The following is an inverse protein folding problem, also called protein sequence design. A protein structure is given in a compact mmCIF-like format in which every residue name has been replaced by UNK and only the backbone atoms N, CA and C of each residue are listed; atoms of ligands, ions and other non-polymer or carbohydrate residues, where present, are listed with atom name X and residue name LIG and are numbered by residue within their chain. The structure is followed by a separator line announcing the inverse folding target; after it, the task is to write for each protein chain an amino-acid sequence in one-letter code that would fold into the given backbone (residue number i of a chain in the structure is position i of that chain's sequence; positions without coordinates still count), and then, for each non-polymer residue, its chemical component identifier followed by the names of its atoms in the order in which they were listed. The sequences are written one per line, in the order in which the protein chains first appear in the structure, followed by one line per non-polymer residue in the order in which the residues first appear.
data_IF_787921516917
#
_entry.id   IF_787921516917
#
_cell.length_a   1.000
_cell.length_b   1.000
_cell.length_c   1.000
_cell.angle_alpha   90.00
_cell.angle_beta   90.00
_cell.angle_gamma   90.00
#
_symmetry.space_group_name_H-M   'P 1'
#
loop_
_entity.id
_entity.type
_entity.pdbx_description
1 polymer ?
#
# COMPACT_ATOMS: atom_id res chain seq x y z
N UNK A 1 28.28 -45.04 48.00
CA UNK A 1 29.17 -43.68 47.33
C UNK A 1 28.78 -43.78 45.68
N UNK A 2 28.53 -42.80 44.73
CA UNK A 2 28.66 -42.49 43.64
C UNK A 2 29.30 -43.37 42.94
N UNK A 3 29.06 -43.68 41.50
CA UNK A 3 30.12 -42.75 40.34
C UNK A 3 28.61 -43.43 38.86
N UNK A 4 28.56 -41.90 38.33
CA UNK A 4 27.62 -41.88 37.37
C UNK A 4 27.79 -41.68 35.95
N UNK A 5 27.19 -42.78 35.31
CA UNK A 5 26.96 -42.56 33.72
C UNK A 5 26.02 -43.06 33.29
N UNK A 6 25.10 -41.55 33.03
CA UNK A 6 23.49 -42.07 32.38
C UNK A 6 24.15 -42.37 30.68
N UNK A 7 23.07 -43.10 30.05
CA UNK A 7 23.11 -43.10 28.49
C UNK A 7 22.14 -41.97 27.95
N UNK A 8 22.82 -41.52 26.82
CA UNK A 8 21.66 -40.83 26.00
C UNK A 8 20.20 -41.12 25.57
N UNK A 9 19.23 -39.82 26.39
CA UNK A 9 18.26 -40.07 26.10
C UNK A 9 17.93 -39.66 24.50
N UNK A 10 17.27 -40.55 23.18
CA UNK A 10 17.53 -40.13 21.90
C UNK A 10 15.97 -39.71 21.87
N UNK A 11 15.45 -38.00 21.89
CA UNK A 11 14.72 -37.63 21.64
C UNK A 11 13.66 -37.97 20.48
N UNK A 12 12.84 -38.42 20.10
CA UNK A 12 11.79 -38.31 18.61
C UNK A 12 11.38 -37.25 18.51
N UNK A 13 11.51 -36.53 17.26
CA UNK A 13 10.92 -35.34 16.60
C UNK A 13 9.85 -36.35 16.17
N UNK A 14 8.53 -35.65 17.05
CA UNK A 14 7.55 -35.78 16.29
C UNK A 14 6.99 -34.22 15.92
N UNK A 15 7.23 -33.98 14.56
CA UNK A 15 6.14 -32.90 14.03
C UNK A 15 5.09 -33.23 14.06
N UNK A 16 4.05 -32.58 14.59
CA UNK A 16 2.83 -32.31 14.22
C UNK A 16 2.66 -30.94 13.53
N UNK A 17 1.71 -31.06 12.26
CA UNK A 17 1.04 -29.79 11.64
C UNK A 17 -0.02 -29.62 11.85
N UNK A 18 -0.28 -28.66 12.61
CA UNK A 18 -2.21 -27.83 12.77
C UNK A 18 -2.44 -26.96 11.49
N UNK A 19 -2.82 -27.18 10.87
CA UNK A 19 -4.16 -26.84 9.79
C UNK A 19 -5.49 -26.79 11.07
N UNK A 20 -5.83 -25.60 10.77
CA UNK A 20 -6.96 -25.16 11.44
C UNK A 20 -7.95 -24.39 9.97
N UNK A 21 -8.51 -25.67 9.01
CA UNK A 21 -9.56 -25.10 8.33
C UNK A 21 -11.11 -25.44 9.50
N UNK A 22 -11.99 -24.54 9.53
CA UNK A 22 -13.18 -24.68 10.30
C UNK A 22 -14.28 -24.98 8.42
N UNK A 23 -14.46 -26.20 8.18
CA UNK A 23 -15.50 -26.25 7.32
C UNK A 23 -16.72 -27.16 8.43
N UNK A 24 -17.98 -25.98 8.39
CA UNK A 24 -19.19 -26.09 9.20
C UNK A 24 -19.83 -26.79 8.05
N UNK A 25 -20.12 -28.19 8.56
CA UNK A 25 -21.34 -29.19 7.73
C UNK A 25 -21.94 -30.11 8.57
N UNK A 26 -23.41 -30.22 8.91
CA UNK A 26 -23.63 -30.88 9.10
C UNK A 26 -25.77 -31.12 8.74
N UNK A 27 -26.07 -31.81 8.17
CA UNK A 27 -27.85 -32.12 7.12
C UNK A 27 -28.07 -32.92 8.25
N UNK A 28 -28.89 -33.33 8.70
CA UNK A 28 -30.45 -34.05 8.72
C UNK A 28 -29.94 -35.38 8.57
N UNK A 29 -31.54 -35.72 9.47
CA UNK A 29 -31.90 -37.47 9.37
C UNK A 29 -33.11 -36.90 10.22
N UNK A 30 -34.37 -37.45 9.97
CA UNK A 30 -35.37 -37.03 10.15
C UNK A 30 -36.18 -37.77 10.98
N UNK A 31 -38.04 -37.70 11.25
CA UNK A 31 -38.92 -38.57 12.00
C UNK A 31 -39.10 -37.67 13.15
N UNK A 32 -40.80 -36.92 13.47
CA UNK A 32 -41.66 -37.94 13.10
C UNK A 32 -43.49 -36.87 13.45
N UNK A 33 -44.03 -36.87 12.30
CA UNK A 33 -45.23 -36.15 11.72
C UNK A 33 -45.94 -36.32 13.27
N UNK A 34 -46.83 -35.41 13.26
CA UNK A 34 -48.12 -35.18 13.75
C UNK A 34 -49.07 -33.32 14.17
N UNK A 35 -49.89 -33.58 12.95
CA UNK A 35 -50.92 -32.54 12.55
C UNK A 35 -52.20 -33.13 13.00
N UNK A 36 -53.58 -32.29 12.64
CA UNK A 36 -53.53 -30.94 12.72
C UNK A 36 -54.73 -30.30 13.60
N UNK A 37 -54.49 -28.84 13.91
CA UNK A 37 -55.94 -28.03 14.07
C UNK A 37 -55.66 -27.00 13.82
N UNK A 38 -56.82 -26.49 13.66
CA UNK A 38 -56.54 -25.04 12.99
C UNK A 38 -57.63 -23.83 13.86
N UNK A 39 -56.98 -22.33 14.00
CA UNK A 39 -57.75 -21.55 14.98
C UNK A 39 -56.97 -20.33 14.15
N UNK A 40 -58.41 -19.71 13.18
CA UNK A 40 -58.32 -18.31 12.56
C UNK A 40 -57.94 -17.38 13.86
N UNK A 41 -57.12 -16.39 13.53
CA UNK A 41 -57.43 -14.66 12.65
C UNK A 41 -56.38 -13.95 12.61
N UNK A 42 -56.93 -12.58 11.81
CA UNK A 42 -56.57 -11.50 11.28
C UNK A 42 -55.41 -10.71 11.04
N UNK A 43 -55.11 -10.77 10.15
CA UNK A 43 -54.74 -9.13 9.19
C UNK A 43 -53.34 -8.09 9.94
N UNK A 44 -52.72 -7.73 9.11
CA UNK A 44 -51.54 -7.03 9.20
C UNK A 44 -50.13 -7.23 9.04
N UNK A 45 -49.48 -7.57 8.33
CA UNK A 45 -49.27 -6.24 7.27
C UNK A 45 -48.83 -6.74 5.97
N UNK A 46 -48.79 -6.05 4.85
CA UNK A 46 -48.55 -5.88 3.84
C UNK A 46 -47.38 -5.02 3.98
N UNK A 47 -45.88 -5.37 3.94
CA UNK A 47 -44.62 -4.43 4.15
C UNK A 47 -44.93 -4.26 3.33
N UNK A 48 -45.34 -2.85 3.42
CA UNK A 48 -44.86 -1.73 2.43
C UNK A 48 -43.41 -2.05 1.49
N UNK A 49 -43.41 -1.89 0.38
CA UNK A 49 -41.97 -1.60 -0.48
C UNK A 49 -41.82 -0.25 -0.05
N UNK A 50 -41.08 -0.10 0.85
CA UNK A 50 -40.74 1.22 1.04
C UNK A 50 -39.57 1.40 0.16
N UNK A 51 -39.75 1.31 -1.35
CA UNK A 51 -38.84 2.01 -2.25
C UNK A 51 -37.99 2.91 -1.02
N UNK A 52 -36.86 2.27 -0.29
CA UNK A 52 -35.62 3.60 -0.68
C UNK A 52 -35.50 4.11 -1.62
N UNK A 53 -36.13 5.59 -1.92
CA UNK A 53 -34.71 6.60 -3.03
C UNK A 53 -32.87 5.76 -2.89
N UNK A 54 -33.16 5.22 -4.21
CA UNK A 54 -31.83 4.58 -4.01
C UNK A 54 -30.66 5.54 -3.61
N UNK A 55 -29.78 5.04 -2.51
CA UNK A 55 -28.77 6.25 -2.14
C UNK A 55 -28.19 6.32 -3.47
N UNK A 56 -27.92 7.64 -3.24
CA UNK A 56 -27.56 8.71 -4.41
C UNK A 56 -25.59 8.44 -3.48
N UNK A 57 -25.25 7.62 -3.84
CA UNK A 57 -23.99 7.25 -3.53
C UNK A 57 -23.00 7.90 -4.76
N UNK A 58 -22.16 8.63 -4.73
CA UNK A 58 -21.54 9.15 -6.15
C UNK A 58 -20.24 9.02 -5.71
N UNK A 59 -19.36 8.61 -6.84
CA UNK A 59 -17.96 9.25 -6.74
C UNK A 59 -17.81 10.55 -7.01
N UNK A 60 -15.98 11.12 -6.72
CA UNK A 60 -16.18 12.54 -7.23
C UNK A 60 -16.29 13.59 -8.59
N UNK A 61 -16.75 12.40 -9.43
CA UNK A 61 -17.34 12.75 -10.65
C UNK A 61 -18.86 13.03 -10.83
N UNK A 62 -19.46 12.59 -9.77
CA UNK A 62 -20.92 12.30 -9.53
C UNK A 62 -21.12 10.63 -10.43
N UNK A 63 -20.43 9.80 -10.32
CA UNK A 63 -21.07 8.34 -11.32
C UNK A 63 -21.26 7.86 -10.11
N UNK A 64 -23.01 7.27 -10.14
CA UNK A 64 -23.93 6.22 -9.40
C UNK A 64 -22.42 5.22 -8.98
N UNK A 65 -22.39 4.91 -7.54
CA UNK A 65 -21.37 4.05 -6.99
C UNK A 65 -22.16 2.64 -5.88
N UNK A 66 -22.58 1.74 -5.93
CA UNK A 66 -22.64 1.17 -5.62
C UNK A 66 -21.74 0.09 -4.70
N UNK A 67 -22.26 -0.18 -3.52
CA UNK A 67 -21.26 -1.05 -2.56
C UNK A 67 -21.12 -2.31 -3.10
N UNK A 68 -19.59 -3.02 -2.98
CA UNK A 68 -19.42 -4.18 -3.51
C UNK A 68 -20.05 -5.10 -2.58
N UNK A 69 -21.03 -6.39 -2.99
CA UNK A 69 -21.66 -7.37 -2.22
C UNK A 69 -20.61 -8.68 -2.69
N UNK A 70 -19.98 -8.58 -3.37
CA UNK A 70 -18.95 -10.28 -3.91
C UNK A 70 -17.96 -10.47 -2.82
N UNK A 71 -17.39 -11.66 -2.43
CA UNK A 71 -17.11 -12.11 -1.36
C UNK A 71 -15.80 -12.49 -1.39
N UNK A 72 -14.76 -12.32 -0.61
CA UNK A 72 -13.40 -13.20 -0.87
C UNK A 72 -12.96 -14.50 -1.16
N UNK A 73 -14.31 -15.32 -1.08
CA UNK A 73 -14.14 -16.56 -1.24
C UNK A 73 -14.67 -16.61 -3.25
N UNK A 74 -15.53 -16.01 -3.76
CA UNK A 74 -15.77 -16.12 -5.27
C UNK A 74 -14.50 -15.38 -5.75
N UNK A 75 -13.90 -14.49 -5.36
CA UNK A 75 -12.48 -14.04 -5.96
C UNK A 75 -11.41 -15.19 -5.85
N UNK A 76 -11.31 -15.75 -4.59
CA UNK A 76 -10.37 -16.87 -4.73
C UNK A 76 -10.62 -18.10 -5.23
N UNK A 77 -11.73 -18.72 -5.43
CA UNK A 77 -12.54 -19.58 -6.07
C UNK A 77 -12.27 -19.72 -7.81
N UNK A 78 -12.36 -18.06 -8.13
CA UNK A 78 -12.47 -17.80 -9.65
C UNK A 78 -10.54 -17.73 -10.05
N UNK A 79 -10.10 -18.13 -9.30
CA UNK A 79 -7.81 -17.24 -10.11
C UNK A 79 -7.57 -19.31 -9.84
N UNK A 80 -6.99 -19.66 -11.51
CA UNK A 80 -6.17 -20.91 -11.56
C UNK A 80 -5.47 -21.28 -10.24
N UNK A 81 -5.37 -22.21 -9.97
CA UNK A 81 -4.37 -23.07 -8.92
C UNK A 81 -3.17 -22.94 -9.14
N UNK A 82 -2.87 -23.27 -10.14
CA UNK A 82 -1.08 -23.06 -10.73
C UNK A 82 -0.68 -21.34 -10.32
N UNK A 83 -1.68 -20.28 -10.63
CA UNK A 83 -1.28 -18.92 -10.26
C UNK A 83 -0.57 -18.65 -8.80
N UNK A 84 -1.12 -19.85 -7.99
CA UNK A 84 -0.35 -19.55 -6.43
C UNK A 84 0.94 -20.11 -6.34
N UNK A 85 1.28 -21.25 -7.44
CA UNK A 85 2.35 -21.75 -7.70
C UNK A 85 3.81 -20.92 -7.00
N UNK A 86 4.83 -20.75 -6.68
CA UNK A 86 6.27 -19.94 -5.93
C UNK A 86 7.08 -20.67 -6.40
N UNK A 87 7.76 -19.72 -7.10
CA UNK A 87 9.70 -20.75 -7.93
C UNK A 87 10.23 -19.83 -7.15
N UNK A 88 11.10 -20.39 -6.34
CA UNK A 88 12.31 -19.64 -5.88
C UNK A 88 13.27 -19.28 -6.90
N UNK A 89 13.56 -20.16 -7.57
CA UNK A 89 14.57 -19.94 -9.15
C UNK A 89 14.11 -19.16 -9.99
N UNK A 90 12.66 -19.15 -10.36
CA UNK A 90 12.44 -17.96 -11.17
C UNK A 90 12.27 -16.42 -10.74
N UNK A 91 11.91 -16.18 -9.19
CA UNK A 91 11.74 -15.10 -8.20
C UNK A 91 13.55 -14.50 -8.28
N UNK A 92 14.56 -15.46 -7.76
CA UNK A 92 16.14 -15.03 -7.78
C UNK A 92 16.73 -14.90 -8.96
N UNK A 93 16.15 -15.38 -10.35
CA UNK A 93 16.86 -15.03 -11.83
C UNK A 93 16.08 -13.34 -11.91
N UNK A 94 14.72 -13.23 -11.51
CA UNK A 94 14.56 -11.57 -11.70
C UNK A 94 15.27 -10.60 -10.64
N UNK A 95 15.64 -10.94 -9.53
CA UNK A 95 16.87 -10.65 -8.78
C UNK A 95 18.23 -10.26 -9.35
N UNK A 96 18.90 -11.37 -9.73
CA UNK A 96 19.72 -11.57 -10.57
C UNK A 96 19.58 -10.46 -11.62
N UNK A 97 18.90 -10.54 -12.33
CA UNK A 97 18.59 -9.25 -13.36
C UNK A 97 18.71 -8.39 -12.92
N UNK A 98 17.92 -7.63 -12.17
CA UNK A 98 17.50 -6.56 -11.52
C UNK A 98 19.03 -5.98 -11.01
N UNK A 99 19.83 -6.45 -10.41
CA UNK A 99 21.42 -6.38 -9.89
C UNK A 99 22.27 -6.44 -11.04
N UNK A 100 22.14 -7.27 -12.27
CA UNK A 100 22.91 -7.31 -13.09
C UNK A 100 22.94 -6.24 -14.10
N UNK A 101 21.80 -5.35 -14.15
CA UNK A 101 21.18 -4.23 -14.80
C UNK A 101 21.87 -2.80 -13.79
N UNK A 102 21.61 -3.09 -12.36
CA UNK A 102 22.64 -1.83 -12.02
C UNK A 102 23.93 -1.89 -12.06
N UNK A 103 24.58 -3.23 -11.67
CA UNK A 103 26.06 -3.10 -11.92
C UNK A 103 26.44 -2.81 -13.31
N UNK A 104 25.99 -3.29 -14.40
CA UNK A 104 26.14 -3.52 -16.08
C UNK A 104 25.84 -1.73 -16.28
N UNK A 105 25.20 -1.07 -15.60
CA UNK A 105 25.12 0.41 -15.85
C UNK A 105 26.25 1.12 -15.01
N UNK A 106 26.29 0.70 -14.04
CA UNK A 106 27.39 1.59 -13.77
C UNK A 106 28.40 1.16 -13.56
N UNK A 107 28.66 0.11 -14.60
CA UNK A 107 30.29 -0.53 -15.14
C UNK A 107 30.14 0.11 -16.21
N UNK A 108 29.38 0.60 -17.19
CA UNK A 108 29.49 1.60 -18.03
C UNK A 108 29.84 2.66 -17.97
N UNK A 109 28.64 3.31 -17.39
CA UNK A 109 28.88 4.99 -17.20
C UNK A 109 30.37 5.25 -16.11
N UNK A 110 30.56 4.43 -15.14
CA UNK A 110 31.63 4.84 -14.43
C UNK A 110 33.10 5.04 -15.32
N UNK A 111 33.02 3.64 -16.20
CA UNK A 111 34.16 3.57 -16.84
C UNK A 111 34.11 4.93 -18.57
N UNK A 112 33.09 4.85 -18.92
CA UNK A 112 32.98 5.24 -20.06
C UNK A 112 32.22 6.90 -20.18
N UNK A 113 31.96 7.35 -18.95
CA UNK A 113 31.35 8.71 -18.87
C UNK A 113 32.56 9.40 -18.15
N UNK A 114 33.44 9.67 -19.08
CA UNK A 114 34.88 10.05 -18.48
C UNK A 114 35.55 10.99 -19.37
N UNK A 115 36.03 12.00 -18.64
CA UNK A 115 36.80 13.11 -19.61
C UNK A 115 37.80 13.20 -20.35
N UNK A 116 37.83 11.65 -20.76
CA UNK A 116 38.53 11.05 -21.67
C UNK A 116 38.24 10.61 -23.35
N UNK A 117 36.98 10.34 -22.51
CA UNK A 117 35.73 9.58 -23.57
C UNK A 117 34.99 10.64 -24.23
N UNK A 118 34.40 11.58 -23.20
CA UNK A 118 33.52 12.32 -23.51
C UNK A 118 33.94 13.70 -22.80
N UNK A 119 34.86 14.37 -23.50
CA UNK A 119 35.27 16.22 -23.51
C UNK A 119 34.53 17.13 -22.59
N UNK A 120 33.12 16.84 -23.36
CA UNK A 120 32.08 18.14 -23.13
C UNK A 120 31.59 17.84 -21.71
N UNK A 121 31.45 18.37 -20.24
CA UNK A 121 31.04 18.72 -19.23
C UNK A 121 29.29 18.40 -18.95
N UNK A 122 28.80 19.39 -19.79
CA UNK A 122 27.14 19.42 -20.35
C UNK A 122 26.93 18.05 -20.22
N UNK A 123 27.33 17.51 -21.73
CA UNK A 123 27.12 16.13 -22.22
C UNK A 123 27.44 14.60 -21.35
N UNK A 124 28.47 15.33 -20.29
CA UNK A 124 28.65 14.29 -18.99
C UNK A 124 27.24 14.20 -18.26
N UNK A 125 27.47 15.76 -18.01
CA UNK A 125 26.49 16.25 -16.93
C UNK A 125 25.08 14.91 -17.12
N UNK A 126 24.42 15.54 -18.49
CA UNK A 126 22.84 15.13 -18.89
C UNK A 126 23.49 13.15 -18.62
N UNK A 127 24.33 12.62 -18.91
CA UNK A 127 24.33 11.22 -19.33
C UNK A 127 24.72 10.77 -17.58
N UNK A 128 25.50 11.62 -16.88
CA UNK A 128 25.20 11.32 -15.19
C UNK A 128 23.67 11.52 -14.56
N UNK A 129 22.55 12.18 -15.31
CA UNK A 129 21.51 12.26 -14.91
C UNK A 129 20.45 10.88 -15.71
N UNK A 130 20.92 10.40 -16.34
CA UNK A 130 20.59 9.44 -17.55
C UNK A 130 20.54 8.28 -16.66
N UNK A 131 22.09 8.16 -16.07
CA UNK A 131 22.61 7.25 -15.13
C UNK A 131 21.39 6.81 -13.91
N UNK A 132 21.52 8.21 -13.50
CA UNK A 132 20.67 7.96 -11.97
C UNK A 132 19.08 7.68 -12.12
N UNK A 133 18.37 7.57 -13.07
CA UNK A 133 17.25 7.35 -13.90
C UNK A 133 17.22 6.09 -14.02
N UNK A 134 17.89 5.73 -14.93
CA UNK A 134 17.71 4.14 -15.15
C UNK A 134 18.29 3.68 -13.92
N UNK A 135 19.36 3.90 -13.19
CA UNK A 135 19.63 3.49 -11.87
C UNK A 135 18.62 3.07 -10.39
N UNK A 136 17.42 4.25 -11.05
CA UNK A 136 16.43 4.10 -10.50
C UNK A 136 15.16 3.08 -10.78
N UNK A 137 15.14 2.95 -11.77
CA UNK A 137 14.12 2.18 -12.45
C UNK A 137 14.80 0.49 -12.25
N UNK A 138 15.93 0.34 -12.52
CA UNK A 138 16.16 -0.56 -11.75
C UNK A 138 16.19 -1.16 -10.30
N UNK A 139 16.32 0.01 -9.09
CA UNK A 139 16.42 0.21 -8.29
C UNK A 139 14.81 0.00 -7.80
N UNK A 140 14.13 0.47 -8.23
CA UNK A 140 12.63 0.45 -7.91
C UNK A 140 12.12 -1.27 -8.67
N UNK A 141 12.46 -2.34 -9.62
CA UNK A 141 12.45 -3.07 -9.86
C UNK A 141 12.98 -3.89 -9.04
N UNK A 142 14.09 -4.03 -8.08
CA UNK A 142 14.94 -4.93 -6.81
C UNK A 142 13.91 -4.48 -5.58
N UNK A 143 13.80 -3.56 -5.17
CA UNK A 143 12.60 -2.62 -4.16
C UNK A 143 11.35 -3.50 -4.10
N UNK A 144 10.81 -3.96 -5.47
CA UNK A 144 9.77 -4.61 -5.90
C UNK A 144 9.97 -6.27 -5.33
N UNK A 145 11.01 -6.73 -5.88
CA UNK A 145 11.29 -8.14 -5.61
C UNK A 145 11.37 -8.34 -4.11
N UNK A 146 11.84 -7.21 -3.06
CA UNK A 146 11.92 -7.44 -1.75
C UNK A 146 10.43 -7.11 -1.34
N UNK A 147 9.84 -6.61 -2.13
CA UNK A 147 7.77 -6.42 -1.37
C UNK A 147 7.68 -7.54 -1.52
N UNK A 148 8.07 -8.55 -3.00
CA UNK A 148 7.51 -9.68 -2.91
C UNK A 148 7.80 -10.76 -1.84
N UNK A 149 8.82 -10.85 -1.66
CA UNK A 149 9.55 -11.41 -0.13
C UNK A 149 8.70 -11.50 1.01
N UNK A 150 8.06 -9.64 1.38
CA UNK A 150 7.16 -9.04 2.24
C UNK A 150 6.11 -10.07 2.39
N UNK A 151 4.99 -10.26 0.84
CA UNK A 151 3.93 -10.80 0.94
C UNK A 151 4.24 -12.65 0.90
N UNK A 152 5.48 -13.08 1.01
CA UNK A 152 5.89 -14.23 1.05
C UNK A 152 5.15 -15.10 -0.46
N UNK A 153 5.16 -14.36 -1.37
CA UNK A 153 5.07 -14.47 -2.90
C UNK A 153 6.35 -14.95 -3.64
N UNK A 154 7.26 -14.27 -3.33
CA UNK A 154 8.67 -14.38 -3.76
C UNK A 154 9.34 -16.23 -3.59
N UNK A 155 8.78 -16.95 -2.86
CA UNK A 155 8.90 -18.15 -2.93
C UNK A 155 8.32 -19.33 -1.71
N UNK A 156 8.04 -20.50 -1.96
CA UNK A 156 7.73 -21.08 -0.41
C UNK A 156 8.32 -21.26 0.61
N UNK A 157 9.74 -20.45 0.47
CA UNK A 157 10.51 -20.51 1.60
C UNK A 157 10.36 -19.63 2.08
N UNK A 158 9.84 -19.42 3.64
CA UNK A 158 9.60 -17.76 4.52
C UNK A 158 11.06 -17.95 4.98
N UNK A 159 12.08 -18.43 5.15
CA UNK A 159 13.00 -17.85 5.33
C UNK A 159 14.25 -17.52 4.03
N UNK A 160 13.53 -18.03 3.33
CA UNK A 160 14.79 -17.01 1.69
C UNK A 160 14.26 -16.16 1.59
N UNK A 161 12.72 -15.66 1.42
CA UNK A 161 11.71 -14.92 1.27
C UNK A 161 12.78 -13.29 2.45
N UNK A 162 12.74 -14.16 3.72
CA UNK A 162 12.66 -12.75 4.55
C UNK A 162 14.59 -12.31 4.83
N UNK A 163 15.16 -13.41 4.50
CA UNK A 163 17.13 -12.95 4.08
C UNK A 163 16.78 -11.84 2.46
N UNK A 164 16.19 -12.65 1.74
CA UNK A 164 16.28 -11.65 0.41
C UNK A 164 15.85 -10.47 0.77
N UNK A 165 14.81 -10.23 0.90
CA UNK A 165 14.26 -8.91 1.17
C UNK A 165 14.76 -8.20 2.22
N UNK A 166 15.03 -8.59 3.03
CA UNK A 166 15.91 -7.83 4.39
C UNK A 166 17.39 -7.37 3.56
N UNK A 167 17.73 -8.29 2.74
CA UNK A 167 19.17 -7.56 2.06
C UNK A 167 19.23 -6.72 1.27
N UNK A 168 17.96 -6.90 0.22
CA UNK A 168 17.83 -6.17 -0.74
C UNK A 168 17.40 -4.62 -0.13
N UNK A 169 16.02 -4.72 0.40
CA UNK A 169 15.53 -3.79 1.12
C UNK A 169 16.47 -2.55 2.07
N UNK A 170 17.53 -3.25 2.95
CA UNK A 170 18.11 -2.68 3.51
C UNK A 170 19.30 -1.76 2.60
N UNK A 171 19.83 -2.23 1.54
CA UNK A 171 20.58 -1.84 0.62
C UNK A 171 20.05 -0.96 -0.12
N UNK A 172 18.69 -0.55 0.00
CA UNK A 172 18.01 0.50 -0.75
C UNK A 172 17.24 1.28 0.41
N UNK A 173 17.79 1.18 2.05
CA UNK A 173 18.00 2.15 3.24
C UNK A 173 15.79 2.09 3.70
N UNK A 174 15.53 0.86 3.36
CA UNK A 174 14.24 0.34 3.54
C UNK A 174 14.58 -0.65 4.58
N UNK A 175 13.86 -0.64 6.15
CA UNK A 175 13.91 -1.32 7.68
C UNK A 175 13.03 -2.28 6.54
N UNK A 176 13.25 -3.45 6.31
CA UNK A 176 12.54 -4.76 5.41
C UNK A 176 11.61 -4.92 6.85
N UNK A 177 11.64 -5.80 7.79
CA UNK A 177 10.84 -6.16 8.99
C UNK A 177 10.13 -4.94 9.74
N UNK A 178 10.23 -3.96 9.31
CA UNK A 178 9.32 -2.29 10.04
C UNK A 178 8.63 -2.39 8.98
N UNK A 179 8.84 -2.36 7.80
CA UNK A 179 7.90 -2.15 6.46
C UNK A 179 6.81 -2.95 6.19
N UNK A 180 7.54 -4.53 6.03
CA UNK A 180 6.59 -5.34 6.00
C UNK A 180 5.68 -5.78 6.77
N UNK A 181 5.79 -5.56 8.21
CA UNK A 181 5.03 -5.67 8.96
C UNK A 181 3.73 -3.94 9.48
N UNK A 182 3.89 -2.99 8.82
CA UNK A 182 3.30 -2.50 8.83
C UNK A 182 2.26 -2.23 7.35
N UNK A 183 3.37 -2.71 6.51
CA UNK A 183 2.67 -3.20 4.99
C UNK A 183 1.84 -4.25 5.10
N UNK A 184 1.78 -5.36 5.95
CA UNK A 184 0.94 -6.69 6.25
C UNK A 184 -0.32 -5.30 6.94
N UNK A 185 -1.05 -4.96 7.48
CA UNK A 185 -1.66 -3.82 8.32
C UNK A 185 -2.28 -3.26 7.22
N UNK A 186 -1.26 -2.61 6.14
CA UNK A 186 -2.20 -1.71 5.23
C UNK A 186 -2.81 -2.89 4.12
N UNK A 187 -2.55 -3.86 3.69
CA UNK A 187 -3.39 -5.02 2.94
C UNK A 187 -4.70 -5.34 3.87
N UNK A 188 -4.60 -5.51 5.40
CA UNK A 188 -5.55 -5.73 6.01
C UNK A 188 -6.70 -4.59 6.45
N UNK A 189 -6.06 -3.55 5.84
CA UNK A 189 -7.26 -2.69 6.54
C UNK A 189 -7.19 -1.59 5.23
N UNK A 190 -6.65 -1.35 3.65
CA UNK A 190 -6.67 -0.48 3.06
C UNK A 190 -8.23 0.17 2.76
N UNK A 191 -7.93 0.71 2.52
CA UNK A 191 -9.70 2.11 2.91
C UNK A 191 -9.98 1.76 3.69
N UNK A 192 -9.83 1.73 4.78
CA UNK A 192 -10.17 1.87 6.08
C UNK A 192 -9.97 3.29 6.65
N UNK A 193 -11.00 4.60 6.86
CA UNK A 193 -10.26 5.83 7.77
C UNK A 193 -9.44 5.31 8.97
N UNK A 194 -9.60 4.60 9.67
CA UNK A 194 -8.75 4.40 11.11
C UNK A 194 -7.96 3.58 11.76
N UNK A 195 -7.74 2.67 10.46
CA UNK A 195 -6.75 1.40 10.69
C UNK A 195 -5.62 1.43 9.15
N UNK A 196 -5.87 1.84 8.02
CA UNK A 196 -5.11 1.85 7.09
C UNK A 196 -4.09 2.92 7.43
N UNK A 197 -2.59 2.20 6.97
CA UNK A 197 -1.77 2.25 7.06
C UNK A 197 -0.43 3.69 6.43
N UNK A 198 -1.18 3.65 5.09
CA UNK A 198 -0.54 4.35 3.80
C UNK A 198 -1.71 5.53 3.25
N UNK A 199 -1.26 6.51 2.61
CA UNK A 199 -2.08 7.47 2.44
C UNK A 199 -3.17 7.40 2.25
N UNK A 200 -3.59 7.42 3.87
CA UNK A 200 -5.53 7.87 4.70
C UNK A 200 -5.80 9.02 4.25
N UNK A 201 -6.84 9.36 3.44
CA UNK A 201 -6.99 10.58 3.37
C UNK A 201 -8.01 11.17 4.56
N UNK A 202 -7.73 12.35 4.39
CA UNK A 202 -8.29 13.41 5.92
C UNK A 202 -9.54 13.60 5.43
N UNK A 203 -10.75 13.50 6.44
CA UNK A 203 -11.70 14.27 6.42
C UNK A 203 -12.26 15.31 5.85
N UNK A 204 -12.98 16.58 5.64
CA UNK A 204 -13.57 17.63 5.70
C UNK A 204 -12.68 18.31 7.01
N UNK A 205 -13.30 17.85 8.14
CA UNK A 205 -13.05 18.75 9.65
C UNK A 205 -11.75 18.63 9.75
N UNK A 206 -10.94 17.97 9.84
CA UNK A 206 -9.10 17.28 9.62
C UNK A 206 -8.36 17.98 8.60
N UNK A 207 -8.84 18.05 7.13
CA UNK A 207 -8.60 19.11 6.32
C UNK A 207 -9.15 20.61 6.87
N UNK A 208 -9.56 21.13 7.02
CA UNK A 208 -10.43 22.00 7.12
C UNK A 208 -9.30 22.81 9.00
N UNK A 209 -9.37 22.17 10.01
CA UNK A 209 -8.58 22.50 10.85
C UNK A 209 -6.54 22.89 10.39
N UNK A 210 -5.80 21.69 9.71
CA UNK A 210 -5.05 21.84 9.24
C UNK A 210 -4.95 23.12 8.38
N UNK A 211 -5.66 23.44 7.46
CA UNK A 211 -5.80 24.91 6.88
C UNK A 211 -6.25 25.74 6.97
N UNK A 212 -7.17 25.59 7.96
CA UNK A 212 -7.13 26.79 8.98
C UNK A 212 -6.48 27.38 10.20
N UNK A 213 -5.32 26.59 10.67
CA UNK A 213 -4.22 27.08 10.96
C UNK A 213 -3.28 27.51 9.97
N UNK A 214 -3.05 26.92 8.75
CA UNK A 214 -2.23 27.39 7.54
C UNK A 214 -2.78 28.92 7.25
N UNK A 215 -4.22 29.05 7.34
CA UNK A 215 -4.93 30.11 6.72
C UNK A 215 -4.50 31.28 7.34
N UNK A 216 -4.99 30.90 8.97
CA UNK A 216 -3.88 32.07 9.73
C UNK A 216 -2.38 32.88 9.78
N UNK A 217 -1.91 31.70 9.22
CA UNK A 217 -0.63 32.86 9.09
C UNK A 217 -0.54 33.20 7.46
N UNK A 218 -1.30 32.80 6.67
CA UNK A 218 -1.02 32.91 5.04
C UNK A 218 -2.40 33.40 4.78
N UNK A 219 -2.94 34.91 4.82
CA UNK A 219 -3.92 35.59 4.61
C UNK A 219 -4.18 36.15 3.04
N UNK A 220 -3.28 35.44 2.70
CA UNK A 220 -3.43 36.38 0.77
C UNK A 220 -2.55 35.56 -0.33
N UNK A 221 -2.63 34.06 0.26
CA UNK A 221 -2.48 33.37 -1.10
C UNK A 221 -3.54 32.29 -1.31
N UNK A 222 -4.70 32.40 -0.80
CA UNK A 222 -5.50 31.19 -0.08
C UNK A 222 -6.14 30.60 -0.92
N UNK A 223 -6.04 31.21 -2.59
CA UNK A 223 -6.83 29.96 -3.51
C UNK A 223 -5.87 29.03 -3.67
N UNK A 224 -6.19 27.83 -4.12
CA UNK A 224 -5.55 26.52 -4.64
C UNK A 224 -4.38 26.90 -5.88
N UNK A 225 -3.57 27.37 -5.60
CA UNK A 225 -2.97 27.37 -6.76
C UNK A 225 -2.07 26.68 -7.88
N UNK A 226 -1.82 26.63 -8.84
CA UNK A 226 -1.32 25.37 -9.89
C UNK A 226 -0.24 25.28 -9.06
N UNK A 227 0.47 26.42 -8.67
CA UNK A 227 1.89 26.32 -8.12
C UNK A 227 2.15 25.52 -6.52
N UNK A 228 1.00 25.86 -6.00
CA UNK A 228 0.72 25.07 -4.37
C UNK A 228 0.82 23.75 -4.43
N UNK A 229 -0.18 23.11 -5.79
CA UNK A 229 -0.40 21.70 -6.22
C UNK A 229 1.24 21.25 -6.59
N UNK A 230 2.06 22.13 -7.49
CA UNK A 230 2.79 21.57 -7.88
C UNK A 230 4.37 21.13 -6.95
N UNK A 231 4.10 22.02 -6.01
CA UNK A 231 5.34 22.22 -4.92
C UNK A 231 5.14 21.06 -3.94
N UNK A 232 3.31 20.76 -3.55
CA UNK A 232 2.96 19.57 -3.08
C UNK A 232 3.57 18.30 -3.52
N UNK A 233 3.10 18.02 -4.77
CA UNK A 233 3.76 17.06 -5.43
C UNK A 233 5.15 16.74 -5.45
N UNK A 234 5.89 17.64 -5.75
CA UNK A 234 7.23 17.69 -5.44
C UNK A 234 7.69 17.40 -4.39
N UNK A 235 7.50 18.18 -3.32
CA UNK A 235 7.83 17.41 -2.35
C UNK A 235 7.33 16.15 -1.40
N UNK A 236 6.27 15.81 -1.97
CA UNK A 236 6.01 14.14 -1.97
C UNK A 236 6.73 13.21 -2.11
N UNK A 237 6.72 13.25 -3.88
CA UNK A 237 7.91 12.68 -4.39
C UNK A 237 9.55 12.67 -4.17
N UNK A 238 9.85 13.88 -3.55
CA UNK A 238 11.35 13.90 -2.92
C UNK A 238 11.27 13.30 -1.25
N UNK A 239 10.17 13.60 -0.53
CA UNK A 239 10.28 13.67 0.77
C UNK A 239 9.16 12.57 1.34
N UNK A 240 8.24 12.08 0.92
CA UNK A 240 6.94 11.31 1.05
C UNK A 240 7.48 9.85 2.23
N UNK A 241 8.79 9.28 1.14
CA UNK A 241 8.99 8.31 1.30
C UNK A 241 9.97 8.39 3.00
N UNK A 242 10.63 9.42 3.29
CA UNK A 242 11.51 9.56 4.45
C UNK A 242 10.40 9.86 5.06
N UNK A 243 9.40 10.60 5.07
CA UNK A 243 8.65 10.87 6.05
C UNK A 243 7.55 10.28 6.62
N UNK A 244 7.18 9.05 5.94
CA UNK A 244 6.46 8.19 5.85
C UNK A 244 7.69 7.25 7.01
N UNK A 245 8.56 6.94 7.35
CA UNK A 245 9.20 6.10 7.99
C UNK A 245 9.36 6.70 9.52
N UNK A 246 9.99 7.99 9.25
CA UNK A 246 10.10 9.03 10.28
C UNK A 246 9.28 9.70 11.00
N UNK A 247 8.07 9.89 10.53
CA UNK A 247 6.78 10.49 11.28
C UNK A 247 5.55 9.58 11.35
N UNK A 248 5.03 8.58 10.04
CA UNK A 248 4.12 8.35 9.48
C UNK A 248 2.86 8.89 8.98
N UNK A 249 3.48 10.15 8.03
CA UNK A 249 2.96 10.88 7.86
C UNK A 249 1.59 11.04 7.14
N UNK A 250 1.64 9.97 6.54
CA UNK A 250 0.40 9.42 5.46
C UNK A 250 -0.73 8.24 6.26
N UNK A 251 0.00 7.72 7.35
CA UNK A 251 -0.97 6.73 7.98
C UNK A 251 -2.37 7.41 8.73
N UNK A 252 -3.31 6.20 9.49
CA UNK A 252 -4.38 6.68 10.01
C UNK A 252 -3.26 7.41 11.91
N UNK A 253 -4.21 7.92 12.33
CA UNK A 253 -4.00 8.78 13.90
C UNK A 253 -4.53 7.78 14.56
N UNK A 254 -5.25 6.98 14.54
CA UNK A 254 -6.21 5.99 15.91
C UNK A 254 -4.91 5.72 16.75
N UNK A 255 -4.08 5.74 16.84
CA UNK A 255 -2.74 5.25 17.81
C UNK A 255 -3.22 4.37 19.41
N UNK A 256 -4.15 5.39 20.00
CA UNK A 256 -4.88 4.88 21.15
C UNK A 256 -5.76 3.61 21.28
N UNK A 257 -5.94 3.03 20.04
CA UNK A 257 -7.21 1.90 20.22
C UNK A 257 -5.86 0.60 19.68
N UNK A 258 -4.58 0.96 19.93
CA UNK A 258 -3.49 -0.10 19.68
C UNK A 258 -3.56 -1.31 20.93
N UNK A 259 -3.66 -2.69 20.66
CA UNK A 259 -4.28 -3.42 21.79
C UNK A 259 -3.50 -3.71 22.97
N UNK A 260 -2.00 -3.34 22.47
CA UNK A 260 -1.17 -3.24 23.54
C UNK A 260 -0.73 -1.92 24.57
N UNK A 261 -1.56 -1.08 24.12
CA UNK A 261 -1.45 0.51 24.99
C UNK A 261 -0.56 1.39 24.45
N UNK A 262 0.49 0.53 23.53
CA UNK A 262 1.34 1.04 22.94
C UNK A 262 1.09 2.51 22.02
N UNK A 263 0.01 2.91 21.76
CA UNK A 263 -0.11 4.42 21.28
C UNK A 263 -0.78 5.61 22.17
N UNK A 264 -1.45 5.05 23.24
CA UNK A 264 -1.22 6.11 24.56
C UNK A 264 -0.64 6.97 24.45
N UNK A 265 -1.06 8.70 24.29
CA UNK A 265 -0.55 9.84 24.02
C UNK A 265 0.94 10.27 23.13
N UNK A 266 0.65 9.28 22.01
CA UNK A 266 1.60 9.10 20.21
C UNK A 266 0.48 9.53 19.67
N UNK A 267 0.83 10.01 18.08
CA UNK A 267 0.64 10.58 16.91
C UNK A 267 1.41 10.78 16.00
N UNK A 268 0.78 10.98 14.73
CA UNK A 268 1.47 10.88 13.57
C UNK A 268 2.62 12.21 13.67
N UNK A 269 3.56 12.16 13.03
CA UNK A 269 4.43 13.66 13.78
C UNK A 269 5.59 13.20 13.58
N UNK A 270 6.59 14.55 13.46
CA UNK A 270 7.66 14.15 13.61
C UNK A 270 7.86 14.40 15.12
N UNK A 271 8.63 13.35 16.01
CA UNK A 271 9.10 13.69 17.51
C UNK A 271 7.69 12.93 18.08
N UNK A 272 6.51 12.40 17.80
CA UNK A 272 5.27 12.21 18.37
C UNK A 272 5.13 10.79 18.57
N UNK A 273 6.45 10.11 18.92
CA UNK A 273 6.27 8.73 18.92
C UNK A 273 6.18 7.85 18.35
N UNK A 274 5.75 8.01 16.57
CA UNK A 274 4.90 6.81 15.82
C UNK A 274 6.37 6.65 14.72
N UNK A 275 6.78 5.96 14.76
CA UNK A 275 8.30 5.75 13.23
C UNK A 275 8.25 4.02 13.08
N UNK A 276 8.92 4.18 12.17
CA UNK A 276 8.88 2.50 11.50
C UNK A 276 10.87 2.13 12.29
N UNK A 277 11.25 3.29 12.86
CA UNK A 277 12.55 2.20 13.52
C UNK A 277 12.16 1.67 15.23
N UNK A 278 11.40 2.90 15.80
CA UNK A 278 11.29 2.28 17.17
C UNK A 278 10.52 1.29 17.53
N UNK A 279 11.13 0.11 18.22
CA UNK A 279 10.07 -1.20 18.18
C UNK A 279 8.50 -1.25 19.31
N UNK A 280 8.65 0.13 19.67
CA UNK A 280 7.73 0.07 20.83
C UNK A 280 7.04 1.27 20.05
N UNK A 281 7.39 1.43 19.23
CA UNK A 281 6.08 2.26 18.09
C UNK A 281 4.57 1.25 18.06
N UNK A 282 3.26 2.50 18.26
CA UNK A 282 2.48 1.95 17.80
C UNK A 282 1.90 0.91 16.23
N UNK A 283 3.23 0.83 15.73
CA UNK A 283 2.61 0.47 14.16
C UNK A 283 3.00 -0.82 14.58
N UNK A 284 3.26 -1.97 15.52
CA UNK A 284 3.66 -2.93 15.96
C UNK A 284 3.32 -3.83 17.34
N UNK A 285 3.13 -4.90 17.70
CA UNK A 285 3.06 -5.71 18.48
C UNK A 285 4.16 -5.55 19.29
N UNK A 286 4.58 -6.10 20.94
CA UNK A 286 5.58 -6.54 21.63
C UNK A 286 6.45 -7.46 20.95
N UNK A 287 6.02 -8.74 20.43
CA UNK A 287 6.06 -10.03 19.94
C UNK A 287 7.30 -9.53 18.65
N UNK A 288 6.94 -8.45 18.14
CA UNK A 288 7.70 -7.77 16.58
C UNK A 288 9.19 -7.26 16.85
N UNK A 289 9.03 -6.74 18.00
CA UNK A 289 10.67 -6.19 18.63
C UNK A 289 11.64 -6.59 17.91
N UNK A 290 11.96 -7.74 18.10
CA UNK A 290 13.74 -8.22 17.34
C UNK A 290 13.05 -8.14 16.05
N UNK A 291 12.48 -8.16 15.19
CA UNK A 291 12.29 -7.80 13.80
C UNK A 291 12.59 -6.25 13.43
N UNK A 292 12.40 -5.55 14.37
CA UNK A 292 12.67 -4.24 14.04
C UNK A 292 13.90 -3.93 13.90
N UNK A 293 14.72 -4.03 15.43
CA UNK A 293 16.14 -4.03 15.61
C UNK A 293 16.89 -4.60 14.36
N UNK A 294 16.50 -5.89 13.80
CA UNK A 294 17.34 -6.69 12.44
C UNK A 294 17.39 -5.71 11.85
N UNK A 295 15.64 -5.27 11.22
CA UNK A 295 15.78 -4.19 10.37
C UNK A 295 16.66 -2.57 10.76
N UNK A 296 16.41 -2.19 11.49
CA UNK A 296 17.80 -0.95 12.11
C UNK A 296 18.95 -1.46 11.93
N UNK A 297 19.58 -2.84 12.11
CA UNK A 297 20.91 -3.37 11.97
C UNK A 297 21.08 -3.36 10.40
N UNK A 298 19.79 -3.34 9.64
CA UNK A 298 20.25 -4.01 8.18
C UNK A 298 20.36 -2.55 7.86
N UNK A 299 19.92 -1.36 7.96
CA UNK A 299 20.40 0.10 7.73
C UNK A 299 21.61 0.59 8.35
N UNK A 300 21.74 0.27 9.64
CA UNK A 300 23.17 0.49 10.31
C UNK A 300 24.06 -0.25 8.87
N UNK A 301 24.33 -1.31 8.98
CA UNK A 301 25.18 -1.71 8.04
C UNK A 301 25.00 -1.60 6.66
N UNK A 302 24.33 -1.43 5.59
CA UNK A 302 23.70 -0.36 4.68
C UNK A 302 24.72 0.96 4.65
N UNK A 303 24.08 1.86 5.45
CA UNK A 303 24.75 3.38 6.25
C UNK A 303 26.20 3.29 6.14
N UNK A 304 26.63 2.02 6.70
CA UNK A 304 28.40 1.53 7.57
C UNK A 304 28.94 1.84 5.64
N UNK A 305 28.76 0.43 5.00
CA UNK A 305 28.61 0.69 3.57
C UNK A 305 29.00 1.44 2.88
N UNK A 306 27.81 2.86 2.27
CA UNK A 306 27.71 3.89 1.97
C UNK A 306 28.73 5.33 2.69
N UNK A 307 29.06 5.01 4.06
CA UNK A 307 30.21 5.78 4.79
C UNK A 307 31.47 5.72 4.57
N UNK A 308 31.29 3.91 4.13
CA UNK A 308 32.58 3.36 3.61
C UNK A 308 33.01 3.75 2.26
N UNK A 309 32.23 3.79 1.10
CA UNK A 309 32.35 4.11 -0.29
C UNK A 309 32.68 5.70 -0.02
N UNK A 310 32.09 6.82 0.45
CA UNK A 310 31.81 8.26 0.41
C UNK A 310 33.27 8.90 1.21
N UNK A 311 33.62 7.81 2.01
CA UNK A 311 35.68 7.65 2.70
C UNK A 311 36.44 7.38 1.86
N UNK A 312 36.44 6.37 1.11
CA UNK A 312 37.43 5.88 0.08
C UNK A 312 37.01 6.40 -1.58
N UNK A 313 35.58 6.80 -1.75
CA UNK A 313 35.72 6.98 -3.16
C UNK A 313 35.09 8.02 -3.67
N UNK A 314 34.95 9.49 -2.59
CA UNK A 314 34.26 10.93 -2.33
C UNK A 314 32.94 11.04 -2.32
N UNK A 315 32.17 12.00 -1.61
CA UNK A 315 30.98 12.17 -1.41
C UNK A 315 30.48 12.56 -2.27
N UNK A 316 31.21 13.25 -3.22
CA UNK A 316 30.54 13.74 -4.58
C UNK A 316 29.94 12.67 -5.34
N UNK A 317 31.26 11.59 -5.43
CA UNK A 317 31.01 10.51 -5.84
C UNK A 317 29.51 9.40 -5.49
N UNK A 318 29.50 9.40 -3.88
CA UNK A 318 28.55 8.84 -3.62
C UNK A 318 26.97 9.48 -4.05
N UNK A 319 27.33 10.53 -3.48
CA UNK A 319 25.73 11.75 -3.93
C UNK A 319 25.46 11.21 -5.33
N UNK A 320 26.38 10.88 -6.61
CA UNK A 320 25.90 10.59 -7.93
C UNK A 320 25.43 9.35 -8.11
N UNK A 321 26.34 8.26 -7.26
CA UNK A 321 26.40 6.73 -7.81
C UNK A 321 25.45 6.31 -7.05
N UNK A 322 24.79 6.68 -5.77
CA UNK A 322 23.48 5.96 -5.09
C UNK A 322 22.98 7.03 -4.56
N UNK A 323 23.12 8.70 -4.06
CA UNK A 323 21.93 9.39 -3.48
C UNK A 323 20.97 9.71 -4.86
N UNK A 324 21.47 10.07 -5.83
CA UNK A 324 20.48 10.60 -6.85
C UNK A 324 19.52 9.30 -7.30
N UNK A 325 19.93 8.17 -7.72
CA UNK A 325 19.60 7.15 -7.70
C UNK A 325 18.57 7.01 -6.86
N UNK A 326 19.03 7.06 -5.90
CA UNK A 326 17.88 6.38 -4.25
C UNK A 326 16.85 7.19 -3.88
N UNK A 327 16.89 8.79 -4.89
CA UNK A 327 15.74 9.76 -5.01
C UNK A 327 14.59 9.13 -5.97
N UNK A 328 15.02 8.96 -7.30
CA UNK A 328 14.13 7.97 -8.08
C UNK A 328 13.55 7.03 -7.58
N UNK A 329 14.27 6.24 -7.34
CA UNK A 329 13.36 4.76 -6.31
C UNK A 329 12.47 5.09 -5.19
N UNK A 330 12.59 6.29 -4.21
CA UNK A 330 11.75 6.90 -3.41
C UNK A 330 10.52 7.48 -4.65
N UNK A 331 11.27 8.31 -5.51
CA UNK A 331 10.41 8.89 -5.91
C UNK A 331 8.68 7.84 -6.67
N UNK A 332 9.72 6.60 -7.46
CA UNK A 332 8.49 5.61 -7.93
C UNK A 332 7.49 5.00 -6.88
N UNK A 333 8.56 4.47 -6.05
CA UNK A 333 7.77 4.10 -4.82
C UNK A 333 6.61 4.73 -4.30
N UNK A 334 6.73 6.28 -4.31
CA UNK A 334 5.84 7.09 -3.50
C UNK A 334 4.69 7.35 -4.78
N UNK A 335 5.02 7.66 -6.45
CA UNK A 335 3.84 7.48 -7.10
C UNK A 335 3.22 6.62 -7.52
N UNK A 336 3.78 5.22 -7.38
CA UNK A 336 3.01 4.22 -7.61
C UNK A 336 2.28 3.74 -7.12
N UNK A 337 2.83 4.02 -5.54
CA UNK A 337 1.69 3.15 -4.09
C UNK A 337 0.52 4.80 -3.96
N UNK A 338 1.00 6.32 -4.67
CA UNK A 338 -0.19 7.26 -4.37
C UNK A 338 -1.05 6.81 -4.95
N UNK A 339 -1.12 6.52 -6.24
CA UNK A 339 -1.92 6.45 -7.54
C UNK A 339 -2.72 5.33 -7.74
N UNK A 340 -2.22 4.07 -6.91
CA UNK A 340 -2.74 3.10 -6.72
C UNK A 340 -3.70 3.12 -5.21
N UNK A 341 -3.61 4.23 -5.13
CA UNK A 341 -4.77 4.38 -3.56
C UNK A 341 -4.93 5.54 -3.49
N UNK A 342 -5.27 6.53 -4.70
CA UNK A 342 -6.08 7.64 -4.77
C UNK A 342 -6.30 8.07 -5.97
N UNK A 343 -7.59 7.88 -6.13
CA UNK A 343 -7.78 8.43 -6.94
C UNK A 343 -9.77 8.74 -6.42
N UNK A 344 -9.88 9.62 -7.90
CA UNK A 344 -11.67 10.38 -7.78
C UNK A 344 -12.50 8.96 -7.74
N UNK A 345 -12.84 8.10 -8.05
CA UNK A 345 -13.51 7.63 -8.20
C UNK A 345 -13.34 6.30 -6.84
N UNK A 346 -11.99 6.52 -5.89
CA UNK A 346 -12.60 5.04 -4.93
C UNK A 346 -13.22 5.33 -3.72
N UNK A 347 -13.68 4.87 -3.63
CA UNK A 347 -14.44 4.59 -1.74
C UNK A 347 -13.78 4.84 -0.57
N UNK A 348 -13.82 5.33 0.17
CA UNK A 348 -13.15 5.03 1.52
C UNK A 348 -14.35 5.00 3.00
N UNK A 349 -13.56 4.16 3.54
CA UNK A 349 -14.96 3.33 4.59
C UNK A 349 -14.70 3.99 6.13
N UNK A 350 -15.34 4.23 6.82
CA UNK A 350 -15.63 4.63 8.38
C UNK A 350 -15.73 2.97 8.72
N UNK A 351 -15.17 1.99 9.88
CA UNK A 351 -15.48 1.19 10.40
C UNK A 351 -16.54 0.42 9.90
N UNK A 352 -17.58 1.03 9.95
CA UNK A 352 -18.83 0.45 10.52
C UNK A 352 -19.21 -0.35 8.74
N UNK A 353 -19.36 0.41 7.58
CA UNK A 353 -18.90 -0.30 6.14
C UNK A 353 -18.15 -0.93 5.76
N UNK A 354 -16.56 -0.92 6.31
CA UNK A 354 -15.75 -1.41 5.77
C UNK A 354 -15.48 -2.74 6.00
N UNK A 355 -15.20 -3.58 5.30
CA UNK A 355 -14.57 -5.19 5.03
C UNK A 355 -13.57 -5.33 4.21
N UNK A 356 -12.76 -6.60 4.58
CA UNK A 356 -11.64 -7.21 3.61
C UNK A 356 -11.50 -6.52 2.20
N UNK A 357 -13.13 -6.87 1.83
CA UNK A 357 -13.41 -7.22 0.35
C UNK A 357 -13.69 -5.70 -0.13
N UNK A 358 -13.95 -5.08 -0.03
CA UNK A 358 -14.32 -3.93 -0.41
C UNK A 358 -13.32 -2.91 0.33
N UNK A 359 -12.45 -3.07 0.89
CA UNK A 359 -10.88 -2.46 0.90
C UNK A 359 -10.33 -2.51 0.24
N UNK A 360 -9.88 -4.40 -0.15
CA UNK A 360 -9.24 -4.42 -1.55
C UNK A 360 -9.36 -3.54 -2.49
N UNK A 361 -11.13 -3.55 -3.30
CA UNK A 361 -11.79 -2.83 -4.18
C UNK A 361 -11.09 -1.66 -4.00
N UNK A 362 -10.99 -0.96 -3.21
CA UNK A 362 -10.86 0.08 -3.17
C UNK A 362 -9.25 1.11 -3.32
N UNK A 363 -9.00 -0.04 -4.45
CA UNK A 363 -7.75 0.38 -5.33
C UNK A 363 -7.80 0.20 -6.74
N UNK A 364 -6.64 0.61 -7.37
CA UNK A 364 -6.83 0.67 -9.06
C UNK A 364 -5.77 0.62 -9.95
N UNK A 365 -5.84 -0.07 -10.52
CA UNK A 365 -4.45 -0.59 -11.32
C UNK A 365 -4.08 0.74 -12.52
N UNK A 366 -3.17 1.07 -13.02
CA UNK A 366 -2.54 2.03 -13.67
C UNK A 366 -1.72 1.14 -15.01
N UNK A 367 -1.04 1.86 -15.86
CA UNK A 367 -0.13 1.29 -17.05
C UNK A 367 1.06 2.15 -16.95
N UNK A 368 2.25 1.37 -16.68
CA UNK A 368 3.27 2.31 -17.12
C UNK A 368 4.20 1.50 -18.12
N UNK A 369 3.39 1.01 -18.82
CA UNK A 369 3.99 0.20 -20.26
C UNK A 369 4.94 -0.30 -20.01
N UNK A 370 6.31 -0.50 -20.94
CA UNK A 370 7.25 -1.69 -20.58
C UNK A 370 8.17 -1.52 -19.45
N UNK A 371 7.93 -0.10 -19.08
CA UNK A 371 8.67 0.05 -17.54
C UNK A 371 7.92 -0.44 -16.28
N UNK A 372 6.47 -0.72 -16.34
CA UNK A 372 5.59 -1.38 -15.30
C UNK A 372 6.05 -3.12 -15.36
N UNK A 373 5.39 -3.23 -16.65
CA UNK A 373 5.46 -4.58 -17.24
C UNK A 373 6.94 -5.67 -17.06
N UNK A 374 7.60 -5.05 -17.11
CA UNK A 374 9.23 -5.61 -16.91
C UNK A 374 10.52 -5.39 -16.07
N UNK A 375 10.57 -3.88 -16.11
CA UNK A 375 11.55 -3.31 -14.90
C UNK A 375 10.33 -3.45 -13.47
N UNK A 376 9.00 -2.82 -13.29
CA UNK A 376 8.23 -3.07 -11.79
C UNK A 376 7.50 -3.90 -11.64
N UNK A 377 7.50 -5.19 -12.80
CA UNK A 377 7.51 -6.23 -12.81
C UNK A 377 5.60 -6.30 -12.36
N UNK A 378 5.02 -5.54 -13.21
CA UNK A 378 3.64 -5.22 -13.16
C UNK A 378 2.90 -5.09 -12.12
N UNK A 379 3.41 -4.54 -10.84
CA UNK A 379 3.04 -4.47 -9.68
C UNK A 379 1.80 -2.79 -10.05
N UNK A 380 1.88 -2.39 -10.92
CA UNK A 380 1.44 -0.98 -11.63
C UNK A 380 0.26 -1.87 -12.22
N UNK A 381 0.37 -2.67 -12.71
CA UNK A 381 -0.49 -2.84 -13.77
C UNK A 381 -1.79 -4.15 -12.99
N UNK A 382 -1.43 -4.64 -12.00
CA UNK A 382 -2.09 -5.60 -10.99
C UNK A 382 -2.14 -5.38 -9.81
N UNK A 383 -2.49 -4.60 -9.57
CA UNK A 383 -2.66 -3.84 -7.44
C UNK A 383 -3.67 -4.16 -7.16
N UNK A 384 -5.01 -4.36 -7.59
CA UNK A 384 -6.21 -4.58 -7.41
C UNK A 384 -6.00 -6.21 -6.93
N UNK A 385 -5.86 -6.85 -8.05
CA UNK A 385 -5.49 -8.43 -7.53
C UNK A 385 -4.50 -8.32 -6.27
N UNK A 386 -3.55 -7.74 -6.80
CA UNK A 386 -2.20 -7.76 -5.42
C UNK A 386 -2.71 -7.62 -3.92
N UNK A 387 -4.08 -6.63 -3.83
CA UNK A 387 -4.76 -6.27 -2.60
C UNK A 387 -5.55 -7.57 -2.01
N UNK A 388 -6.33 -8.11 -2.87
CA UNK A 388 -6.74 -9.15 -2.79
C UNK A 388 -6.36 -10.62 -2.57
N UNK A 389 -5.22 -11.08 -3.38
CA UNK A 389 -3.91 -11.80 -2.85
C UNK A 389 -3.11 -11.98 -3.52
N UNK A 390 -2.19 -11.16 -2.40
CA UNK A 390 -0.91 -10.53 -2.03
C UNK A 390 0.66 -11.50 -2.47
N UNK A 391 -0.15 -13.36 -1.78
CA UNK A 391 0.33 -14.04 -1.99
C UNK A 391 0.84 -14.83 -3.41
N UNK A 392 0.20 -13.91 -4.37
CA UNK A 392 0.16 -14.74 -5.67
C UNK A 392 1.77 -13.88 -6.41
N UNK A 393 2.72 -14.71 -6.53
CA UNK A 393 3.61 -14.04 -7.20
C UNK A 393 3.38 -13.09 -8.66
N UNK A 394 4.20 -11.98 -8.69
CA UNK A 394 3.74 -11.03 -10.07
C UNK A 394 3.80 -11.93 -11.28
N UNK A 395 4.60 -12.99 -11.59
CA UNK A 395 4.83 -13.37 -12.54
C UNK A 395 3.61 -14.30 -13.46
N UNK A 396 2.31 -14.35 -12.44
CA UNK A 396 1.08 -15.22 -12.48
C UNK A 396 0.09 -13.85 -11.95
N UNK A 397 0.61 -12.56 -11.56
CA UNK A 397 -0.60 -11.66 -11.15
C UNK A 397 -1.19 -11.36 -12.63
N UNK A 398 -0.83 -11.34 -13.80
CA UNK A 398 -1.76 -10.90 -15.17
C UNK A 398 -3.00 -12.00 -15.44
N UNK A 399 -2.33 -13.21 -15.04
CA UNK A 399 -4.04 -14.25 -15.86
C UNK A 399 -5.03 -14.05 -14.31
N UNK A 400 -4.12 -13.98 -13.46
CA UNK A 400 -5.05 -14.10 -11.67
C UNK A 400 -5.50 -12.61 -11.77
N UNK A 401 -5.47 -11.56 -12.64
CA UNK A 401 -6.04 -10.55 -12.77
C UNK A 401 -7.18 -10.62 -13.50
N UNK A 402 -6.88 -11.34 -14.72
CA UNK A 402 -8.06 -11.64 -15.57
C UNK A 402 -8.85 -12.15 -14.95
N UNK A 403 -8.58 -13.46 -14.08
CA UNK A 403 -9.47 -14.55 -13.82
C UNK A 403 -10.76 -13.79 -12.60
N UNK A 404 -10.30 -12.50 -11.88
CA UNK A 404 -10.97 -11.83 -10.91
C UNK A 404 -11.60 -10.92 -11.75
N UNK A 405 -11.57 -10.25 -13.02
CA UNK A 405 -12.37 -9.04 -12.92
C UNK A 405 -13.93 -9.11 -13.55
N UNK A 406 -14.12 -10.37 -13.67
CA UNK A 406 -15.97 -10.92 -14.09
C UNK A 406 -16.20 -10.81 -12.65
N UNK A 407 -15.88 -11.60 -11.10
CA UNK A 407 -16.57 -11.43 -10.45
C UNK A 407 -16.60 -10.04 -9.87
N UNK A 408 -15.47 -9.11 -9.62
CA UNK A 408 -15.83 -7.67 -9.58
C UNK A 408 -16.55 -6.91 -10.39
N UNK A 409 -17.00 -7.23 -12.03
CA UNK A 409 -17.39 -6.55 -12.75
C UNK A 409 -17.41 -4.63 -12.54
N UNK A 410 -18.00 -4.11 -12.39
CA UNK A 410 -18.28 -2.37 -12.21
C UNK A 410 -17.15 -1.98 -11.52
N UNK A 411 -16.72 -2.88 -10.02
CA UNK A 411 -16.21 -2.72 -8.97
C UNK A 411 -14.54 -2.78 -9.70
N UNK A 412 -14.57 -3.34 -10.27
CA UNK A 412 -12.54 -3.51 -10.85
C UNK A 412 -12.42 -2.16 -11.36
N UNK A 413 -11.22 -1.69 -10.85
CA UNK A 413 -11.22 -0.10 -11.18
C UNK A 413 -9.70 -0.02 -11.90
N UNK A 414 -9.69 0.12 -12.92
CA UNK A 414 -8.59 0.48 -14.19
C UNK A 414 -8.33 1.97 -14.60
N UNK A 415 -7.26 2.96 -14.53
CA UNK A 415 -7.14 3.71 -15.34
C UNK A 415 -5.60 3.76 -16.04
N UNK A 416 -5.61 3.44 -17.72
CA UNK A 416 -4.96 2.90 -18.52
C UNK A 416 -4.67 3.40 -19.34
N UNK A 417 -5.76 5.09 -19.48
CA UNK A 417 -5.72 5.46 -20.84
C UNK A 417 -4.19 6.38 -20.63
N UNK A 418 -3.87 6.27 -21.98
CA UNK A 418 -2.76 7.24 -22.49
C UNK A 418 -1.70 6.12 -21.80
N UNK A 419 -1.74 5.47 -21.33
CA UNK A 419 -0.44 4.54 -20.87
C UNK A 419 0.64 5.53 -19.76
N UNK A 420 2.00 4.99 -20.13
CA UNK A 420 2.55 5.85 -19.31
C UNK A 420 2.89 7.37 -19.12
N UNK A 421 1.77 8.26 -20.19
CA UNK A 421 1.55 9.49 -19.86
C UNK A 421 0.33 9.76 -19.04
N UNK A 422 -0.23 8.60 -19.12
CA UNK A 422 -2.12 8.70 -18.34
C UNK A 422 -1.43 8.37 -16.98
N UNK A 423 -0.46 7.77 -16.41
CA UNK A 423 0.25 7.33 -15.50
C UNK A 423 0.69 8.97 -14.59
N UNK A 424 1.56 9.90 -15.62
CA UNK A 424 1.80 10.99 -14.98
C UNK A 424 1.32 11.40 -15.03
N UNK A 425 0.22 11.89 -15.65
CA UNK A 425 -0.93 12.93 -15.59
C UNK A 425 -1.77 12.53 -14.79
N UNK A 426 -2.18 11.29 -14.14
CA UNK A 426 -2.76 10.95 -13.24
C UNK A 426 -2.17 11.30 -11.74
N UNK A 427 -0.92 11.92 -11.70
CA UNK A 427 -0.24 12.40 -10.28
C UNK A 427 -0.67 13.79 -10.16
N UNK A 428 -1.04 14.55 -11.08
CA UNK A 428 -1.52 16.21 -11.34
C UNK A 428 -2.77 15.72 -10.95
N UNK A 429 -3.96 15.19 -11.74
CA UNK A 429 -4.94 15.17 -11.56
C UNK A 429 -5.56 14.25 -10.16
N UNK A 430 -4.52 13.44 -9.39
CA UNK A 430 -5.20 13.04 -8.39
C UNK A 430 -4.61 14.45 -7.15
N UNK A 431 -3.82 14.89 -6.95
CA UNK A 431 -3.22 16.06 -6.44
C UNK A 431 -3.92 17.01 -6.09
N UNK A 432 -4.84 17.95 -7.47
CA UNK A 432 -5.51 18.43 -7.77
C UNK A 432 -7.45 18.07 -7.01
N UNK A 433 -7.62 16.79 -7.44
CA UNK A 433 -9.02 16.31 -7.04
C UNK A 433 -9.35 15.60 -5.54
N UNK A 434 -8.29 15.24 -4.55
CA UNK A 434 -8.36 14.12 -4.18
C UNK A 434 -7.48 14.61 -2.72
N UNK A 435 -8.30 15.63 -2.42
CA UNK A 435 -7.87 16.51 -1.36
C UNK A 435 -8.37 16.29 0.20
N UNK A 436 -9.77 15.93 0.32
CA UNK A 436 -10.20 15.42 1.56
C UNK A 436 -11.17 14.54 0.98
N UNK A 437 -12.25 13.80 2.16
CA UNK A 437 -12.87 12.89 1.71
C UNK A 437 -14.24 13.41 2.75
N UNK A 438 -15.47 13.15 2.35
CA UNK A 438 -16.60 13.47 3.17
C UNK A 438 -17.94 12.82 2.46
N UNK A 439 -18.91 12.48 3.41
CA UNK A 439 -20.00 11.06 3.12
C UNK A 439 -20.78 12.00 1.75
N UNK A 440 -21.45 11.20 0.87
CA UNK A 440 -22.35 11.74 -0.10
C UNK A 440 -23.50 12.66 0.85
N UNK A 441 -23.92 13.62 0.44
CA UNK A 441 -24.82 14.62 0.83
C UNK A 441 -26.31 14.09 0.49
N UNK A 442 -27.19 13.27 1.87
CA UNK A 442 -28.32 12.73 1.51
C UNK A 442 -28.15 11.03 2.11
N UNK A 443 -26.87 10.65 1.65
CA UNK A 443 -26.59 9.41 2.42
C UNK A 443 -27.68 8.88 3.18
N UNK A 444 -27.89 7.99 3.21
CA UNK A 444 -28.98 6.63 4.45
C UNK A 444 -28.37 5.58 4.67
N UNK A 445 -28.07 5.37 6.00
CA UNK A 445 -27.78 3.87 6.20
C UNK A 445 -26.64 3.40 6.12
N UNK A 446 -26.10 2.30 5.32
CA UNK A 446 -24.75 1.77 5.18
C UNK A 446 -23.79 3.09 4.25
N UNK A 447 -24.73 3.70 3.20
CA UNK A 447 -24.12 4.69 2.54
C UNK A 447 -23.35 6.03 3.45
N UNK A 448 -24.22 6.07 4.76
CA UNK A 448 -23.34 7.18 5.47
C UNK A 448 -21.75 7.05 5.76
N UNK A 449 -21.47 5.91 5.68
CA UNK A 449 -20.17 5.45 5.97
C UNK A 449 -19.51 5.08 5.04
N UNK A 450 -19.68 5.69 3.95
CA UNK A 450 -18.76 5.47 2.76
C UNK A 450 -18.48 6.82 2.19
N UNK A 451 -16.94 7.15 1.91
CA UNK A 451 -16.76 8.19 2.13
C UNK A 451 -15.87 8.66 0.54
N UNK A 452 -15.96 9.66 -0.22
CA UNK A 452 -15.93 9.80 -1.65
C UNK A 452 -14.52 11.70 -1.36
N UNK A 453 -13.82 11.70 -2.31
CA UNK A 453 -13.05 12.52 -2.72
C UNK A 453 -13.47 13.77 -2.86
N UNK A 454 -13.08 14.98 -2.09
CA UNK A 454 -13.56 16.52 -2.95
C UNK A 454 -12.45 17.18 -2.70
N UNK A 455 -12.87 18.30 -3.35
CA UNK A 455 -11.41 19.03 -3.64
C UNK A 455 -12.40 20.68 -3.74
N UNK A 456 -11.71 21.39 -3.13
CA UNK A 456 -11.81 22.94 -3.49
C UNK A 456 -11.83 23.59 -4.77
N UNK A 457 -11.27 23.03 -5.79
CA UNK A 457 -11.06 23.03 -7.22
C UNK A 457 -11.99 23.25 -8.15
N UNK A 458 -13.65 23.19 -7.66
CA UNK A 458 -14.80 22.80 -7.94
C UNK A 458 -14.77 21.49 -9.13
N UNK A 459 -13.59 20.61 -9.18
CA UNK A 459 -13.61 19.49 -10.01
C UNK A 459 -14.44 18.23 -9.09
N UNK A 460 -15.38 18.21 -10.11
CA UNK A 460 -16.66 17.11 -10.05
C UNK A 460 -18.00 17.25 -8.98
N UNK A 461 -18.52 16.37 -8.12
CA UNK A 461 -19.34 16.67 -7.27
C UNK A 461 -19.27 18.03 -6.07
N UNK A 462 -19.79 18.89 -5.90
CA UNK A 462 -19.73 19.85 -5.25
C UNK A 462 -19.46 19.09 -3.46
N UNK A 463 -18.69 19.91 -2.88
CA UNK A 463 -18.52 19.52 -1.05
C UNK A 463 -19.84 20.10 -0.21
N UNK A 464 -20.59 18.99 0.09
CA UNK A 464 -21.53 19.02 1.40
C UNK A 464 -21.81 20.68 1.81
N UNK A 465 -22.65 21.10 1.85
CA UNK A 465 -23.05 22.26 2.98
C UNK A 465 -22.86 22.09 4.25
N UNK A 466 -22.04 22.79 5.04
CA UNK A 466 -21.91 22.81 5.93
C UNK A 466 -23.39 23.52 7.27
N UNK A 467 -24.04 22.29 7.59
CA UNK A 467 -24.43 22.89 8.43
C UNK A 467 -24.18 23.49 10.07
N UNK A 468 -24.07 24.64 9.88
CA UNK A 468 -23.43 25.60 11.06
C UNK A 468 -23.50 24.45 12.42
N UNK A 469 -22.64 24.34 13.20
CA UNK A 469 -22.87 23.56 14.77
C UNK A 469 -24.10 24.67 15.40
N UNK A 470 -25.53 23.89 15.70
CA UNK A 470 -26.60 24.76 16.14
C UNK A 470 -25.67 25.30 17.56
N UNK A 471 -25.84 26.67 17.78
CA UNK A 471 -25.16 26.86 18.92
C UNK A 471 -26.35 26.58 19.69
N UNK A 472 -26.23 25.51 20.57
CA UNK A 472 -26.78 24.97 21.63
C UNK A 472 -25.95 25.03 23.16
#
# INVERSE_FOLDING_TARGET
MTSTALPKRRALNRNSPTDYSTESSACVSPTDSLRPSPSSTSLSSIASDVQQEPLKLVDTYGTPFEIPDFTIKQIRDAIPAHCFERSALRSLSYVARDISCLAGTFYLFHNYVTPEYIPSTPVRAGLWGLYAFLQGLFGTGLWIMAHECGHQAFSPYRLLNDTVGWFCHSALLVPYFSWKISHSKHHKATGNLERDMVFVPKTREVFASRFGYIAHELHELMEETPIQTAVHVVLQQLFGWPMYLISNVTGHNCHQRQPEGRGKGKENGLFRGVNHFNPSSPLYEAKHAPLILLSDLGLILAGSALFWVGKNFGWANLAVWYFLPYLWVNHWLVAITYLQHTDPTLPHYSPQAWTFTRGAAATIDREFGFIGRNIFHGIIETHVLHHYVSTIPFYHADEASEAIKPIMGKHYRSDTELGSLGFLRSLWRSARTCQWVEPCEGAKGEGEHVYFFRNRNNIGVKPAVMTSPSSS
#
